data_IF_163719441730
#
_entry.id   IF_163719441730
#
_cell.length_a   1.000
_cell.length_b   1.000
_cell.length_c   1.000
_cell.angle_alpha   90.00
_cell.angle_beta   90.00
_cell.angle_gamma   90.00
#
_symmetry.space_group_name_H-M   'P 1'
#
loop_
_entity.id
_entity.type
_entity.pdbx_description
1 polymer ?
#
# COMPACT_ATOMS: atom_id res chain seq x y z
N UNK A 1 18.40 15.06 -3.20
CA UNK A 1 18.24 14.19 -3.67
C UNK A 1 16.99 14.45 -4.74
N UNK A 2 17.34 13.92 -6.14
CA UNK A 2 16.65 14.15 -7.28
C UNK A 2 15.48 12.85 -7.23
N UNK A 3 14.14 13.31 -7.32
CA UNK A 3 13.24 12.40 -7.02
C UNK A 3 12.34 11.99 -8.42
N UNK A 4 13.24 12.45 -9.11
CA UNK A 4 12.53 12.30 -10.56
C UNK A 4 14.14 11.46 -11.71
N UNK A 5 13.63 10.37 -12.13
CA UNK A 5 14.56 9.85 -13.11
C UNK A 5 14.13 9.84 -14.70
N UNK A 6 14.31 10.57 -15.83
CA UNK A 6 14.01 10.50 -17.18
C UNK A 6 14.80 9.64 -17.31
N UNK A 7 14.00 8.27 -18.68
CA UNK A 7 14.59 7.37 -19.00
C UNK A 7 14.60 7.88 -20.76
N UNK A 8 14.70 8.69 -21.60
CA UNK A 8 14.10 8.83 -22.93
C UNK A 8 14.39 7.65 -23.93
N UNK A 9 15.47 6.56 -24.09
CA UNK A 9 15.44 5.37 -24.60
C UNK A 9 14.09 4.75 -25.06
N UNK A 10 13.34 4.48 -23.33
CA UNK A 10 11.83 3.91 -23.28
C UNK A 10 11.04 5.10 -23.12
N UNK A 11 11.25 5.83 -23.21
CA UNK A 11 9.85 7.15 -23.12
C UNK A 11 8.92 6.92 -21.96
N UNK A 12 10.21 7.16 -20.55
CA UNK A 12 9.47 6.74 -19.62
C UNK A 12 10.05 7.72 -18.35
N UNK A 13 9.17 8.29 -17.54
CA UNK A 13 9.61 8.85 -16.56
C UNK A 13 8.94 8.58 -15.04
N UNK A 14 10.27 8.45 -14.12
CA UNK A 14 10.33 7.61 -12.90
C UNK A 14 10.03 8.34 -11.70
N UNK A 15 9.26 8.11 -11.10
CA UNK A 15 8.59 9.12 -9.72
C UNK A 15 8.88 8.52 -8.54
N UNK A 16 9.84 9.23 -7.75
CA UNK A 16 10.18 8.61 -6.10
C UNK A 16 9.40 8.87 -5.10
N UNK A 17 8.13 8.78 -4.72
CA UNK A 17 7.12 8.97 -4.04
C UNK A 17 7.02 8.28 -2.73
N UNK A 18 6.29 8.81 -1.09
CA UNK A 18 5.74 7.86 -0.34
C UNK A 18 5.24 6.55 -0.61
N UNK A 19 5.29 5.71 -0.39
CA UNK A 19 4.67 4.30 -0.22
C UNK A 19 3.00 4.39 -0.57
N UNK A 20 2.28 5.34 0.85
CA UNK A 20 1.23 5.46 0.22
C UNK A 20 1.00 6.11 -0.47
N UNK A 21 1.03 6.91 -1.00
CA UNK A 21 0.59 8.19 -1.99
C UNK A 21 0.43 7.36 -3.39
N UNK A 22 1.54 6.40 -3.87
CA UNK A 22 1.57 6.00 -5.34
C UNK A 22 0.14 5.48 -6.00
N UNK A 23 -0.81 4.60 -5.29
CA UNK A 23 -1.82 4.20 -5.63
C UNK A 23 -2.74 5.23 -5.90
N UNK A 24 -3.13 6.25 -4.99
CA UNK A 24 -3.61 7.37 -5.56
C UNK A 24 -3.14 8.43 -6.47
N UNK A 25 -1.91 8.66 -6.71
CA UNK A 25 -1.38 9.04 -8.18
C UNK A 25 -1.71 7.75 -9.29
N UNK A 26 -1.74 6.98 -8.92
CA UNK A 26 -2.41 5.92 -10.08
C UNK A 26 -3.45 6.59 -9.97
N UNK A 27 -4.52 6.12 -9.65
CA UNK A 27 -5.96 6.11 -9.52
C UNK A 27 -6.81 7.86 -9.76
N UNK A 28 -5.88 8.59 -9.56
CA UNK A 28 -5.81 10.17 -10.35
C UNK A 28 -5.26 9.91 -11.72
N UNK A 29 -4.83 8.90 -12.37
CA UNK A 29 -4.02 9.04 -13.65
C UNK A 29 -3.04 10.05 -13.78
N UNK A 30 -2.60 10.78 -12.56
CA UNK A 30 -1.79 11.71 -12.89
C UNK A 30 0.08 10.42 -13.32
N UNK A 31 -0.09 8.88 -12.95
CA UNK A 31 0.39 8.27 -13.53
C UNK A 31 0.28 7.30 -13.63
N UNK A 32 0.57 6.78 -15.25
CA UNK A 32 -0.53 5.36 -16.19
C UNK A 32 0.37 3.96 -14.67
N UNK A 33 1.28 3.91 -13.84
CA UNK A 33 1.60 2.36 -13.05
C UNK A 33 2.73 3.05 -11.61
N UNK A 34 2.44 2.36 -10.78
CA UNK A 34 3.23 2.22 -9.88
C UNK A 34 3.21 0.74 -9.15
N UNK A 35 4.54 1.21 -7.89
CA UNK A 35 4.71 -0.52 -7.37
C UNK A 35 4.65 0.18 -5.76
N UNK A 36 3.65 -0.28 -5.53
CA UNK A 36 3.39 -0.52 -3.87
C UNK A 36 2.67 -1.60 -3.20
N UNK A 37 2.69 -1.72 -1.73
CA UNK A 37 2.21 -2.79 -0.97
C UNK A 37 0.93 -3.18 -1.80
N UNK A 38 0.30 -4.28 -1.39
CA UNK A 38 -0.96 -4.63 -1.39
C UNK A 38 -1.93 -3.89 -0.35
N UNK A 39 -1.10 -4.17 0.99
CA UNK A 39 -2.20 -3.37 2.05
C UNK A 39 -2.56 -2.02 1.90
N UNK A 40 -1.31 -0.83 1.11
CA UNK A 40 -1.37 0.23 1.12
C UNK A 40 -2.05 0.41 -0.55
N UNK A 41 -2.29 -0.08 -1.14
CA UNK A 41 -3.17 -0.37 -2.37
C UNK A 41 -4.62 -0.34 -1.63
N UNK A 42 -5.07 -1.15 -0.85
CA UNK A 42 -6.28 -1.39 -0.22
C UNK A 42 -6.36 -0.27 0.83
N UNK A 43 -5.94 0.19 1.42
CA UNK A 43 -5.90 1.08 2.76
C UNK A 43 -6.40 2.50 1.89
N UNK A 44 -5.51 2.76 0.52
CA UNK A 44 -6.44 4.14 -0.11
C UNK A 44 -7.58 4.07 -0.89
N UNK A 45 -8.31 3.47 -0.90
CA UNK A 45 -9.57 3.02 -1.49
C UNK A 45 -9.03 3.58 -3.15
N UNK A 46 -8.21 4.32 -3.75
CA UNK A 46 -7.98 4.71 -4.98
C UNK A 46 -8.33 3.37 -6.16
N UNK A 47 -9.06 3.68 -7.25
CA UNK A 47 -9.54 3.03 -8.10
C UNK A 47 -8.67 2.19 -9.05
N UNK A 48 -7.59 1.32 -8.44
CA UNK A 48 -6.43 0.88 -9.26
C UNK A 48 -6.85 -0.87 -9.76
N UNK A 49 -6.06 -1.55 -10.76
CA UNK A 49 -6.23 -2.29 -10.98
C UNK A 49 -4.97 -3.23 -10.65
N UNK A 50 -4.91 -3.70 -9.57
CA UNK A 50 -3.58 -5.18 -9.52
C UNK A 50 -3.40 -5.95 -10.86
N UNK A 51 -2.10 -5.70 -11.11
CA UNK A 51 -1.59 -5.73 -13.03
C UNK A 51 -0.35 -7.79 -12.31
N UNK A 52 0.28 -7.63 -11.53
CA UNK A 52 1.38 -8.50 -10.95
C UNK A 52 1.58 -8.58 -9.61
N UNK A 53 1.85 -9.88 -9.19
CA UNK A 53 2.18 -10.07 -8.00
C UNK A 53 3.93 -10.34 -8.21
N UNK A 54 4.94 -9.22 -7.53
CA UNK A 54 6.05 -8.90 -7.80
C UNK A 54 6.91 -10.12 -7.48
N UNK A 55 6.55 -11.22 -6.26
CA UNK A 55 7.65 -12.02 -5.51
C UNK A 55 8.37 -11.36 -4.27
N UNK A 56 8.00 -10.31 -3.78
CA UNK A 56 9.01 -9.86 -2.76
C UNK A 56 8.32 -9.03 -1.74
N UNK A 57 8.55 -8.60 -0.58
CA UNK A 57 7.60 -7.70 0.17
C UNK A 57 6.57 -8.56 0.90
N UNK A 58 6.26 -9.81 0.78
CA UNK A 58 5.46 -10.86 1.54
C UNK A 58 5.27 -10.35 2.54
N UNK A 59 3.87 -10.03 3.08
CA UNK A 59 3.72 -9.80 4.76
C UNK A 59 2.15 -10.55 5.37
N UNK A 60 1.82 -10.69 6.47
CA UNK A 60 0.07 -10.72 6.80
C UNK A 60 -0.53 -9.61 7.68
N UNK A 61 -1.27 -9.11 7.67
CA UNK A 61 -1.90 -8.46 7.97
C UNK A 61 -2.84 -8.61 9.28
N UNK A 62 -2.28 -8.23 10.11
CA UNK A 62 -3.30 -9.07 11.50
C UNK A 62 -3.30 -8.60 12.63
N UNK A 63 -4.43 -8.42 13.31
CA UNK A 63 -5.22 -7.79 14.91
C UNK A 63 -3.82 -8.69 15.46
N UNK A 64 -3.96 -8.10 16.64
CA UNK A 64 -3.05 -8.66 17.61
C UNK A 64 -3.05 -7.17 19.27
N UNK A 65 -3.33 -8.01 20.53
CA UNK A 65 -3.41 -7.52 21.66
C UNK A 65 -3.15 -8.20 22.75
N UNK A 66 -2.96 -7.80 23.67
CA UNK A 66 -1.78 -8.04 25.14
C UNK A 66 -2.00 -9.84 25.23
N UNK A 67 -0.19 -10.68 25.67
CA UNK A 67 -0.73 -11.92 25.75
C UNK A 67 -1.54 -12.33 27.03
N UNK A 68 -1.69 -13.24 27.25
CA UNK A 68 -2.23 -14.15 28.50
C UNK A 68 -3.84 -14.07 28.59
N UNK A 69 -4.42 -13.46 27.50
CA UNK A 69 -6.29 -13.82 27.25
C UNK A 69 -6.07 -14.43 26.12
N UNK A 70 -7.10 -15.46 25.83
CA UNK A 70 -7.43 -15.83 24.81
C UNK A 70 -8.71 -14.80 23.53
N UNK A 71 -8.07 -14.13 23.08
CA UNK A 71 -8.59 -13.64 22.42
C UNK A 71 -9.37 -13.57 20.99
N UNK A 72 -10.29 -13.55 21.35
CA UNK A 72 -11.26 -13.74 19.81
C UNK A 72 -12.01 -12.77 19.08
N UNK A 73 -12.00 -12.34 17.52
CA UNK A 73 -12.70 -11.48 16.68
C UNK A 73 -13.73 -10.85 17.18
N UNK A 74 -15.03 -11.18 17.87
CA UNK A 74 -15.41 -10.68 18.49
C UNK A 74 -15.41 -10.05 19.62
N UNK A 75 -14.31 -10.16 20.63
CA UNK A 75 -13.83 -9.16 21.76
C UNK A 75 -13.69 -7.86 20.98
N UNK A 76 -13.13 -7.69 20.43
CA UNK A 76 -13.09 -6.36 19.26
C UNK A 76 -13.72 -5.27 19.15
N UNK A 77 -15.35 -5.85 19.43
CA UNK A 77 -16.68 -5.25 19.12
C UNK A 77 -16.47 -3.99 20.80
N UNK A 78 -17.00 -2.83 20.76
CA UNK A 78 -16.55 -1.49 21.05
C UNK A 78 -14.87 -1.44 22.04
N UNK A 79 -14.16 -2.12 21.65
CA UNK A 79 -12.88 -1.42 21.88
C UNK A 79 -12.29 -0.49 20.95
N UNK A 80 -11.43 0.19 21.24
CA UNK A 80 -10.50 0.85 20.92
C UNK A 80 -9.51 0.06 20.03
N UNK A 81 -9.33 0.38 18.54
CA UNK A 81 -8.27 -0.35 17.56
C UNK A 81 -7.17 0.36 17.38
N UNK A 82 -6.01 0.76 17.93
CA UNK A 82 -4.81 1.52 17.04
C UNK A 82 -4.73 0.70 15.52
N UNK A 83 -4.50 1.44 14.48
CA UNK A 83 -3.79 1.35 13.03
C UNK A 83 -3.29 2.39 12.50
N UNK A 84 -2.45 1.99 11.46
CA UNK A 84 -1.32 3.05 10.79
C UNK A 84 -2.36 4.17 9.87
#
# INVERSE_FOLDING_TARGET
KDLTVVDPSNNVEFFFLRPKDIAIYVGSGELDLGITGRDLAHESDAPVAERLSLGFGSSTFRYAAPAGTDWTVSDLAGQRIATA
#
